data_IF_940951732211
#
_entry.id   IF_940951732211
#
_cell.length_a   1.000
_cell.length_b   1.000
_cell.length_c   1.000
_cell.angle_alpha   90.00
_cell.angle_beta   90.00
_cell.angle_gamma   90.00
#
_symmetry.space_group_name_H-M   'P 1'
#
loop_
_entity.id
_entity.type
_entity.pdbx_description
1 polymer ?
#
# COMPACT_ATOMS: atom_id res chain seq x y z
N UNK A 1 -4.06 10.46 -18.86
CA UNK A 1 -3.47 10.89 -17.45
C UNK A 1 -4.79 12.35 -17.14
N UNK A 2 -4.40 12.98 -17.85
CA UNK A 2 -5.62 14.29 -18.08
C UNK A 2 -6.83 13.73 -17.65
N UNK A 3 -7.70 13.04 -18.70
CA UNK A 3 -8.95 12.11 -18.53
C UNK A 3 -9.55 12.09 -17.20
N UNK A 4 -8.46 10.82 -16.44
CA UNK A 4 -8.42 10.26 -14.91
C UNK A 4 -8.57 11.53 -14.38
N UNK A 5 -7.30 12.12 -13.85
CA UNK A 5 -7.05 13.48 -13.38
C UNK A 5 -8.98 14.39 -12.93
N UNK A 6 -8.94 14.18 -14.39
CA UNK A 6 -10.04 15.72 -14.24
C UNK A 6 -11.21 14.63 -13.63
N UNK A 7 -11.60 13.24 -13.89
CA UNK A 7 -12.78 12.90 -13.22
C UNK A 7 -12.59 12.48 -12.14
N UNK A 8 -11.46 11.95 -11.93
CA UNK A 8 -11.25 12.18 -10.19
C UNK A 8 -11.41 13.59 -9.29
N UNK A 9 -10.72 14.75 -10.02
CA UNK A 9 -11.20 15.81 -9.37
C UNK A 9 -12.36 16.04 -9.28
N UNK A 10 -13.80 15.83 -10.09
CA UNK A 10 -15.03 15.81 -10.44
C UNK A 10 -15.76 15.13 -9.29
N UNK A 11 -15.29 13.95 -9.19
CA UNK A 11 -15.54 12.96 -8.01
C UNK A 11 -14.96 13.50 -6.26
N UNK A 12 -13.62 13.29 -6.34
CA UNK A 12 -13.29 13.95 -5.26
C UNK A 12 -13.58 15.58 -4.61
N UNK A 13 -13.98 16.34 -4.96
CA UNK A 13 -13.99 17.97 -5.34
C UNK A 13 -13.34 18.28 -4.48
N UNK A 14 -13.35 18.87 -3.14
CA UNK A 14 -13.00 19.47 -1.69
C UNK A 14 -12.59 18.34 -0.84
N UNK A 15 -12.79 16.96 -0.78
CA UNK A 15 -12.91 16.29 -0.12
C UNK A 15 -11.86 15.38 0.04
N UNK A 16 -11.40 14.97 1.26
CA UNK A 16 -10.15 14.29 1.21
C UNK A 16 -10.04 12.78 1.55
N UNK A 17 -9.06 12.41 0.94
CA UNK A 17 -8.69 10.88 0.62
C UNK A 17 -7.61 10.68 1.78
N UNK A 18 -7.22 9.60 2.02
CA UNK A 18 -6.66 8.46 3.05
C UNK A 18 -5.83 6.92 2.14
N UNK A 19 -4.74 7.15 2.01
CA UNK A 19 -4.34 5.69 0.96
C UNK A 19 -2.91 5.42 2.01
N UNK A 20 -2.94 3.78 2.05
CA UNK A 20 -1.88 3.21 2.23
C UNK A 20 -0.72 3.11 1.65
N UNK A 21 0.13 3.35 1.56
CA UNK A 21 0.73 3.38 0.71
C UNK A 21 2.49 1.92 0.87
N UNK A 22 2.43 1.43 0.09
CA UNK A 22 3.36 0.27 0.43
C UNK A 22 4.74 0.12 -0.28
N UNK A 23 5.43 1.49 -1.12
CA UNK A 23 6.54 1.11 -1.50
C UNK A 23 6.42 0.85 -3.40
N UNK A 24 5.28 0.05 -3.25
CA UNK A 24 4.78 -0.18 -4.60
C UNK A 24 4.77 0.69 -5.85
N UNK A 25 4.78 -0.06 -7.00
CA UNK A 25 4.72 0.92 -8.20
C UNK A 25 2.99 1.69 -8.38
N UNK A 26 2.19 0.46 -7.56
CA UNK A 26 0.67 0.61 -8.20
C UNK A 26 0.56 1.83 -7.23
N UNK A 27 0.28 1.97 -5.90
CA UNK A 27 0.09 2.73 -4.89
C UNK A 27 0.68 3.66 -4.77
N UNK A 28 1.89 3.94 -5.44
CA UNK A 28 2.53 5.29 -6.12
C UNK A 28 2.03 6.00 -7.27
N UNK A 29 1.88 5.23 -8.35
CA UNK A 29 0.94 5.60 -9.64
C UNK A 29 -0.29 6.40 -9.28
N UNK A 30 -0.81 5.63 -8.46
CA UNK A 30 -2.83 5.90 -7.82
C UNK A 30 -2.73 7.19 -6.79
N UNK A 31 -1.58 7.29 -6.05
CA UNK A 31 -1.01 8.59 -4.90
C UNK A 31 -1.01 9.66 -6.21
N UNK A 32 -0.21 9.32 -6.99
CA UNK A 32 0.14 10.32 -7.90
C UNK A 32 -0.81 11.15 -8.67
N UNK A 33 -1.98 10.23 -9.51
CA UNK A 33 -2.87 10.86 -10.09
C UNK A 33 -3.73 11.05 -8.87
N UNK A 34 -4.11 11.06 -7.35
CA UNK A 34 -5.27 11.55 -7.04
C UNK A 34 -4.82 12.60 -6.72
N UNK A 35 -3.26 12.63 -6.16
CA UNK A 35 -2.71 13.90 -5.25
C UNK A 35 -2.24 15.34 -6.46
N UNK A 36 -2.28 14.61 -7.99
CA UNK A 36 -2.87 15.96 -9.00
C UNK A 36 -4.07 16.35 -9.69
N UNK A 37 -5.21 15.80 -8.68
CA UNK A 37 -6.55 15.78 -8.49
C UNK A 37 -6.75 16.72 -7.54
N UNK A 38 -6.29 16.53 -6.34
CA UNK A 38 -6.67 16.80 -4.82
C UNK A 38 -5.34 17.64 -4.24
N UNK A 39 -4.45 17.73 -4.59
CA UNK A 39 -3.25 18.00 -4.13
C UNK A 39 -2.69 17.68 -2.45
N UNK A 40 -3.03 18.19 -1.64
CA UNK A 40 -3.01 18.41 -0.38
C UNK A 40 -3.92 17.95 0.25
N UNK A 41 -4.98 17.71 -0.42
CA UNK A 41 -6.38 16.46 0.62
C UNK A 41 -5.95 15.06 0.49
N UNK A 42 -4.92 14.35 -0.61
CA UNK A 42 -4.56 13.55 -0.30
C UNK A 42 -3.84 12.91 0.86
N UNK A 43 -4.10 12.27 1.70
CA UNK A 43 -3.01 11.81 2.65
C UNK A 43 -2.41 10.28 2.58
N UNK A 44 -1.56 10.22 2.36
CA UNK A 44 -0.82 8.71 2.05
C UNK A 44 -0.17 8.47 3.99
N UNK A 45 -0.14 7.04 4.09
CA UNK A 45 0.54 6.74 4.96
C UNK A 45 1.07 5.42 4.80
N UNK A 46 2.54 5.37 5.30
CA UNK A 46 3.27 4.34 4.85
C UNK A 46 4.06 3.80 6.14
N UNK A 47 3.69 2.74 6.26
CA UNK A 47 4.42 1.78 7.60
C UNK A 47 5.35 1.05 7.11
N UNK A 48 6.39 1.50 8.12
CA UNK A 48 7.99 0.48 8.40
C UNK A 48 7.35 -0.74 9.16
N UNK A 49 7.66 -2.00 8.78
CA UNK A 49 6.77 -2.58 9.30
C UNK A 49 7.84 -3.23 10.39
N UNK A 50 9.26 -2.95 10.02
CA UNK A 50 10.75 -3.58 10.79
C UNK A 50 10.94 -5.11 9.99
N UNK A 51 10.33 -4.97 8.79
CA UNK A 51 10.50 -5.88 7.66
C UNK A 51 10.99 -5.94 6.16
N UNK A 52 11.06 -4.42 6.28
CA UNK A 52 11.38 -3.92 4.98
C UNK A 52 12.64 -4.19 3.99
N UNK A 53 13.02 -3.74 3.08
CA UNK A 53 14.60 -3.87 2.51
C UNK A 53 15.39 -3.36 3.21
N UNK A 54 16.60 -2.86 3.22
CA UNK A 54 17.55 -2.08 4.14
C UNK A 54 17.27 -0.82 3.40
N UNK A 55 17.54 0.31 4.43
CA UNK A 55 17.12 1.54 4.12
C UNK A 55 15.73 1.76 2.80
N UNK A 56 14.34 0.90 2.89
CA UNK A 56 13.71 1.11 2.18
C UNK A 56 12.75 2.34 2.59
N UNK A 57 12.73 2.12 3.68
CA UNK A 57 11.30 3.37 4.69
C UNK A 57 11.53 5.02 4.23
N UNK A 58 13.38 5.15 4.70
CA UNK A 58 13.88 6.35 4.38
C UNK A 58 13.68 6.68 2.79
N UNK A 59 14.10 5.70 1.95
CA UNK A 59 14.38 5.85 0.40
C UNK A 59 12.78 6.17 -0.08
N UNK A 60 11.85 5.19 0.26
CA UNK A 60 10.50 5.14 -0.51
C UNK A 60 9.95 6.88 0.36
N UNK A 61 10.22 7.48 1.41
CA UNK A 61 9.71 8.54 2.15
C UNK A 61 10.48 9.97 1.31
N UNK A 62 11.21 9.79 0.90
CA UNK A 62 12.37 10.64 0.32
C UNK A 62 11.84 10.73 -1.23
N UNK A 63 11.51 9.83 -1.85
CA UNK A 63 10.38 9.80 -3.06
C UNK A 63 9.51 10.11 -3.17
N UNK A 64 8.54 9.99 -1.97
CA UNK A 64 6.97 10.81 -2.18
C UNK A 64 7.52 11.99 -2.03
N UNK A 65 7.83 12.59 -1.01
CA UNK A 65 8.75 14.16 -0.55
C UNK A 65 8.88 14.66 -2.05
N UNK A 66 9.69 13.84 -2.67
CA UNK A 66 10.07 14.71 -4.04
C UNK A 66 9.19 14.60 -5.07
N UNK A 67 7.91 13.60 -5.09
CA UNK A 67 7.26 14.10 -5.76
C UNK A 67 5.48 14.46 -5.56
N UNK A 68 5.80 15.49 -4.28
CA UNK A 68 5.38 16.23 -3.85
C UNK A 68 4.12 15.59 -2.55
N UNK A 69 4.43 14.06 -2.72
CA UNK A 69 3.04 13.49 -1.64
C UNK A 69 2.98 13.96 -0.55
N UNK A 70 1.95 14.19 -0.13
CA UNK A 70 1.63 14.39 1.63
C UNK A 70 1.54 13.27 2.38
N UNK A 71 2.57 12.79 2.66
CA UNK A 71 2.50 11.16 3.58
C UNK A 71 3.51 11.32 4.35
N UNK A 72 2.58 10.54 5.38
CA UNK A 72 3.13 10.57 6.86
C UNK A 72 3.91 8.92 6.99
N UNK A 73 5.27 8.92 7.46
CA UNK A 73 6.09 7.73 7.80
C UNK A 73 5.57 7.33 8.88
N UNK A 74 5.30 5.74 9.24
CA UNK A 74 4.93 5.41 10.98
C UNK A 74 5.74 4.16 11.08
N UNK A 75 6.92 4.38 12.14
CA UNK A 75 7.45 3.58 12.03
C UNK A 75 6.85 2.74 13.48
N UNK A 76 6.48 1.12 12.97
CA UNK A 76 5.54 0.20 13.70
C UNK A 76 6.58 -0.85 13.69
N UNK A 77 7.90 -0.71 13.76
CA UNK A 77 8.37 -2.31 14.04
C UNK A 77 8.65 -2.87 15.16
N UNK A 78 8.27 -2.24 16.39
CA UNK A 78 8.16 -3.09 17.04
C UNK A 78 7.17 -3.97 17.31
N UNK A 79 5.92 -3.17 17.12
CA UNK A 79 4.67 -3.57 17.13
C UNK A 79 4.20 -5.07 16.21
N UNK A 80 5.12 -4.99 14.81
CA UNK A 80 5.04 -6.29 13.97
C UNK A 80 6.12 -7.47 14.94
N UNK A 81 7.25 -6.83 15.02
CA UNK A 81 7.97 -7.98 15.92
C UNK A 81 7.10 -8.73 17.04
N UNK A 82 6.70 -7.59 18.19
CA UNK A 82 5.66 -8.50 18.86
C UNK A 82 4.61 -9.23 18.19
N UNK A 83 4.02 -9.12 17.54
CA UNK A 83 2.81 -9.78 16.80
C UNK A 83 3.37 -11.38 16.19
N UNK A 84 4.42 -10.97 15.59
CA UNK A 84 5.23 -12.00 14.90
C UNK A 84 5.82 -13.17 16.13
N UNK A 85 6.31 -12.72 17.13
CA UNK A 85 7.06 -13.64 18.30
C UNK A 85 6.02 -15.03 18.32
N UNK A 86 6.59 -15.84 18.10
CA UNK A 86 6.44 -17.55 18.15
C UNK A 86 6.16 -17.80 16.52
N UNK A 87 5.66 -16.97 15.65
CA UNK A 87 5.16 -17.36 14.55
C UNK A 87 6.15 -17.61 13.40
N UNK A 88 6.13 -19.54 13.18
CA UNK A 88 7.03 -20.14 12.57
C UNK A 88 6.28 -20.47 10.69
N UNK A 89 4.89 -20.80 10.73
CA UNK A 89 4.00 -20.86 9.50
C UNK A 89 4.45 -19.48 8.99
N UNK A 90 4.24 -19.79 7.55
CA UNK A 90 4.41 -18.33 6.63
C UNK A 90 2.90 -17.79 6.78
N UNK A 91 1.99 -18.61 6.51
CA UNK A 91 0.66 -18.64 6.59
C UNK A 91 0.42 -17.14 7.75
N UNK A 92 0.60 -17.96 9.21
CA UNK A 92 0.30 -17.19 10.26
C UNK A 92 1.53 -15.76 10.51
N UNK A 93 2.46 -15.79 9.52
CA UNK A 93 3.03 -14.59 9.59
C UNK A 93 2.23 -13.55 8.60
N UNK A 94 2.04 -13.80 7.55
CA UNK A 94 1.30 -13.19 6.61
C UNK A 94 -0.07 -12.46 7.47
N UNK A 95 -0.77 -13.77 8.07
CA UNK A 95 -1.93 -12.89 8.66
C UNK A 95 -1.58 -12.20 10.31
N UNK A 96 -0.62 -12.13 10.88
CA UNK A 96 -0.15 -10.97 11.85
C UNK A 96 0.25 -9.92 11.17
N UNK A 97 0.77 -9.70 10.33
CA UNK A 97 1.06 -8.47 9.43
C UNK A 97 0.19 -7.63 8.59
N UNK A 98 -0.99 -8.66 7.94
CA UNK A 98 -1.80 -7.97 7.80
C UNK A 98 -2.89 -7.20 8.20
N UNK A 99 -3.25 -8.04 9.68
CA UNK A 99 -4.07 -7.44 10.37
C UNK A 99 -3.44 -6.19 11.40
N UNK A 100 -1.77 -6.68 11.31
CA UNK A 100 -1.38 -5.34 12.01
C UNK A 100 -0.83 -3.93 11.19
N UNK A 101 -0.98 -4.18 9.99
CA UNK A 101 -1.09 -3.11 8.98
C UNK A 101 -2.42 -2.54 9.06
N UNK A 102 -4.06 -3.07 9.07
CA UNK A 102 -5.45 -2.99 9.37
C UNK A 102 -5.07 -2.14 10.36
N UNK A 103 -4.67 -2.38 11.60
CA UNK A 103 -5.04 -1.92 12.77
C UNK A 103 -4.09 -0.34 13.13
N UNK A 104 -2.83 -0.54 12.30
CA UNK A 104 -2.24 0.91 12.33
C UNK A 104 -2.75 1.64 11.01
N UNK A 105 -3.27 1.05 10.15
CA UNK A 105 -3.78 2.33 9.22
C UNK A 105 -5.04 2.94 10.02
N UNK A 106 -6.12 2.29 10.15
CA UNK A 106 -7.35 2.36 10.95
C UNK A 106 -7.06 3.43 12.11
N UNK A 107 -6.10 3.44 12.99
CA UNK A 107 -5.52 4.58 13.74
C UNK A 107 -4.94 5.90 12.99
N UNK A 108 -3.42 5.60 12.07
CA UNK A 108 -4.04 6.68 11.55
C UNK A 108 -4.59 7.75 10.73
N UNK A 109 -5.57 6.85 10.51
CA UNK A 109 -6.68 7.24 9.16
C UNK A 109 -7.82 8.08 10.38
N UNK A 110 -8.01 7.72 11.41
CA UNK A 110 -8.89 8.13 12.64
C UNK A 110 -8.58 9.69 13.10
N UNK A 111 -6.84 9.45 12.74
CA UNK A 111 -6.19 10.64 13.57
C UNK A 111 -6.59 12.14 12.66
N UNK A 112 -7.02 12.01 11.17
CA UNK A 112 -7.08 13.00 10.02
C UNK A 112 -8.62 12.97 9.91
N UNK A 113 -9.01 14.46 10.27
CA UNK A 113 -10.20 14.86 10.61
C UNK A 113 -11.08 14.97 9.34
N UNK A 114 -12.32 14.58 8.72
CA UNK A 114 -13.17 14.81 7.56
C UNK A 114 -12.90 13.69 6.56
N UNK A 115 -12.03 12.76 6.59
CA UNK A 115 -11.50 11.35 5.71
C UNK A 115 -12.79 11.17 4.99
N UNK A 116 -13.50 11.13 3.52
CA UNK A 116 -14.35 10.71 2.83
C UNK A 116 -14.41 9.22 2.13
N UNK A 117 -12.59 9.17 1.78
CA UNK A 117 -12.58 8.54 0.56
C UNK A 117 -11.26 7.63 0.96
N UNK A 118 -11.27 6.53 0.57
CA UNK A 118 -10.10 5.66 0.70
C UNK A 118 -9.93 5.14 -0.85
N UNK A 119 -8.44 5.77 -0.86
CA UNK A 119 -7.54 5.49 -1.76
C UNK A 119 -6.69 4.17 -1.86
N UNK A 120 -7.59 3.41 -3.29
CA UNK A 120 -6.54 2.17 -3.28
C UNK A 120 -5.55 2.00 -4.73
N UNK A 121 -4.71 1.27 -4.70
CA UNK A 121 -3.43 0.64 -6.06
C UNK A 121 -4.13 -0.32 -7.36
N UNK A 122 -4.90 -0.80 -6.55
CA UNK A 122 -6.29 -1.64 -7.31
C UNK A 122 -5.55 -1.57 -8.82
N UNK A 123 -5.07 -3.09 -9.44
CA UNK A 123 -5.11 -3.03 -10.90
C UNK A 123 -5.94 -4.36 -11.49
N UNK A 124 -6.42 -3.96 -12.70
CA UNK A 124 -7.36 -4.99 -13.74
C UNK A 124 -7.00 -6.40 -13.18
N UNK A 125 -5.50 -7.05 -13.26
CA UNK A 125 -5.30 -8.32 -12.55
C UNK A 125 -5.62 -8.77 -11.04
N UNK A 126 -5.78 -8.02 -10.25
CA UNK A 126 -6.24 -8.32 -9.12
C UNK A 126 -7.42 -8.16 -8.81
N UNK A 127 -8.42 -7.21 -10.32
CA UNK A 127 -10.25 -7.67 -9.89
C UNK A 127 -9.97 -8.10 -10.78
N UNK A 128 -9.53 -9.49 -11.38
CA UNK A 128 -9.97 -11.07 -12.03
C UNK A 128 -9.76 -11.74 -10.82
N UNK A 129 -8.51 -11.67 -10.23
CA UNK A 129 -8.05 -12.64 -9.14
C UNK A 129 -9.35 -13.04 -7.97
N UNK A 130 -9.92 -11.38 -7.98
CA UNK A 130 -10.77 -11.67 -6.74
C UNK A 130 -12.35 -12.27 -6.61
N UNK A 131 -12.41 -12.18 -8.66
CA UNK A 131 -13.51 -12.96 -8.98
C UNK A 131 -13.34 -14.35 -8.83
N UNK A 132 -13.72 -15.14 -7.48
CA UNK A 132 -13.38 -16.49 -7.43
C UNK A 132 -14.31 -17.22 -8.62
N UNK A 133 -14.16 -17.79 -9.79
CA UNK A 133 -14.71 -18.69 -10.80
C UNK A 133 -14.75 -20.40 -10.18
N UNK A 134 -15.83 -20.73 -9.81
CA UNK A 134 -16.20 -21.51 -9.10
C UNK A 134 -15.55 -23.01 -8.80
N UNK A 135 -15.07 -22.78 -7.53
CA UNK A 135 -14.98 -24.18 -6.75
C UNK A 135 -14.48 -23.73 -5.36
N UNK A 136 -13.66 -24.87 -4.38
CA UNK A 136 -12.99 -24.62 -3.26
C UNK A 136 -11.80 -23.58 -3.28
N UNK A 137 -11.25 -23.05 -3.60
CA UNK A 137 -9.92 -22.32 -3.79
C UNK A 137 -10.47 -21.33 -2.72
N UNK A 138 -10.14 -20.89 -1.86
CA UNK A 138 -9.79 -20.08 -1.06
C UNK A 138 -9.72 -18.69 -1.62
N UNK A 139 -10.19 -17.81 -1.10
CA UNK A 139 -9.53 -16.56 -1.62
C UNK A 139 -8.07 -16.27 -1.07
N UNK A 140 -7.69 -16.56 -2.33
CA UNK A 140 -5.64 -15.64 -1.94
C UNK A 140 -5.12 -14.69 -1.54
N UNK A 141 -6.23 -13.79 -2.22
CA UNK A 141 -6.19 -11.82 -2.16
C UNK A 141 -7.04 -11.32 -1.06
N UNK A 142 -7.38 -11.86 -0.01
CA UNK A 142 -7.67 -10.83 1.39
C UNK A 142 -6.38 -9.68 1.32
N UNK A 143 -5.67 -10.35 1.33
CA UNK A 143 -4.15 -9.29 1.76
C UNK A 143 -3.59 -7.83 0.95
N UNK A 144 -4.12 -7.89 -0.68
CA UNK A 144 -4.11 -6.44 -0.66
C UNK A 144 -5.07 -5.41 -0.85
N UNK A 145 -6.10 -5.51 -0.36
CA UNK A 145 -7.37 -4.73 0.17
C UNK A 145 -6.68 -4.54 1.49
N UNK A 146 -7.32 -3.11 1.51
CA UNK A 146 -7.72 -3.22 3.45
C UNK A 146 -8.89 -3.53 3.68
N UNK A 147 -9.17 -5.05 3.56
CA UNK A 147 -10.36 -4.98 3.08
C UNK A 147 -11.23 -5.62 4.89
N UNK A 148 -12.71 -4.83 4.58
CA UNK A 148 -13.12 -4.36 5.68
C UNK A 148 -12.55 -3.21 6.48
N UNK A 149 -11.83 -2.40 6.37
CA UNK A 149 -11.97 -0.62 6.37
C UNK A 149 -12.97 0.58 6.07
N UNK A 150 -13.13 0.12 4.59
CA UNK A 150 -14.00 0.72 4.00
C UNK A 150 -15.72 0.73 4.69
N UNK A 151 -16.00 -0.47 4.68
CA UNK A 151 -16.95 -0.66 5.49
C UNK A 151 -17.14 -0.17 7.42
N UNK A 152 -15.79 -0.47 7.88
CA UNK A 152 -15.49 -0.14 9.33
C UNK A 152 -16.09 1.54 9.47
N UNK A 153 -15.28 2.37 8.07
CA UNK A 153 -15.29 3.52 8.10
C UNK A 153 -16.44 3.96 6.91
N UNK A 154 -16.84 3.50 6.69
CA UNK A 154 -18.02 3.91 6.13
C UNK A 154 -17.37 4.97 4.62
N UNK A 155 -16.04 4.63 3.64
CA UNK A 155 -15.28 5.59 3.33
C UNK A 155 -15.50 5.07 1.65
N UNK A 156 -15.88 6.13 1.24
CA UNK A 156 -15.64 5.64 -0.50
C UNK A 156 -14.64 5.32 -0.85
N UNK A 157 -14.39 4.34 -2.27
CA UNK A 157 -13.29 3.82 -2.57
C UNK A 157 -13.13 4.38 -3.73
N UNK A 158 -11.49 4.36 -4.02
CA UNK A 158 -11.31 5.18 -5.17
C UNK A 158 -9.91 4.61 -5.96
N UNK A 159 -10.21 4.07 -6.79
CA UNK A 159 -9.34 3.70 -7.74
C UNK A 159 -8.76 3.63 -9.12
N UNK A 160 -8.27 4.59 -9.12
CA UNK A 160 -7.80 5.05 -10.51
C UNK A 160 -6.96 4.39 -11.55
N UNK A 161 -6.50 3.20 -10.91
CA UNK A 161 -5.89 1.90 -11.95
C UNK A 161 -6.18 0.70 -12.05
N UNK A 162 -7.95 0.55 -11.73
CA UNK A 162 -8.72 -0.47 -11.06
C UNK A 162 -8.68 -1.13 -13.08
N UNK A 163 -8.69 -0.66 -13.80
CA UNK A 163 -8.78 -0.96 -15.41
C UNK A 163 -7.99 -0.93 -16.17
N UNK A 164 -6.51 -0.94 -15.80
CA UNK A 164 -5.28 -0.79 -16.03
C UNK A 164 -4.24 -2.35 -15.58
N UNK A 165 -3.67 -2.70 -16.87
CA UNK A 165 -2.37 -3.54 -16.60
C UNK A 165 -1.04 -3.52 -16.21
N UNK A 166 -0.63 -3.59 -15.80
CA UNK A 166 1.15 -3.57 -14.94
C UNK A 166 2.00 -2.88 -16.07
N UNK A 167 1.64 -3.00 -17.12
CA UNK A 167 2.83 -2.44 -17.91
C UNK A 167 2.62 -1.05 -17.83
N UNK A 168 0.94 -0.39 -18.99
CA UNK A 168 0.28 0.59 -18.53
C UNK A 168 0.51 1.26 -17.81
N UNK A 169 0.38 1.00 -16.36
CA UNK A 169 0.72 1.91 -14.81
C UNK A 169 2.02 2.40 -14.56
N UNK A 170 2.95 1.45 -15.08
CA UNK A 170 4.24 1.80 -15.60
C UNK A 170 4.46 2.55 -16.80
N UNK A 171 3.84 2.99 -17.46
CA UNK A 171 4.04 3.88 -18.50
C UNK A 171 3.20 5.10 -18.17
N UNK A 172 2.58 5.21 -17.44
CA UNK A 172 1.95 6.19 -16.75
C UNK A 172 2.43 6.56 -15.58
N UNK A 173 3.03 6.14 -14.89
CA UNK A 173 4.31 6.19 -13.74
C UNK A 173 5.41 7.25 -14.58
N UNK A 174 6.14 6.44 -15.92
CA UNK A 174 7.23 7.08 -16.30
C UNK A 174 6.80 8.99 -17.04
N UNK A 175 5.25 9.14 -17.87
CA UNK A 175 4.95 10.30 -17.57
C UNK A 175 4.23 11.23 -16.46
N UNK A 176 4.33 10.78 -15.30
CA UNK A 176 3.95 11.42 -14.14
C UNK A 176 5.27 11.96 -13.29
N UNK A 177 6.30 11.66 -14.02
CA UNK A 177 8.08 12.03 -13.77
C UNK A 177 8.17 10.66 -12.42
N UNK A 178 7.65 9.59 -12.05
CA UNK A 178 7.88 8.85 -10.94
C UNK A 178 9.25 7.92 -11.47
N UNK A 179 10.35 7.91 -10.60
CA UNK A 179 11.64 7.73 -10.79
C UNK A 179 11.66 5.85 -10.97
N UNK A 180 12.89 5.40 -12.63
CA UNK A 180 12.63 4.45 -13.29
C UNK A 180 12.78 3.24 -12.13
N UNK A 181 13.91 3.79 -10.98
CA UNK A 181 14.14 2.35 -10.23
C UNK A 181 12.70 2.41 -9.28
N UNK A 182 11.94 3.48 -9.20
CA UNK A 182 10.76 3.01 -7.90
C UNK A 182 9.67 1.95 -9.35
N UNK A 183 9.44 2.31 -10.47
CA UNK A 183 8.62 2.07 -11.52
C UNK A 183 8.81 0.63 -11.79
N UNK A 184 10.61 0.22 -11.88
CA UNK A 184 11.30 -1.15 -12.44
C UNK A 184 11.68 -1.72 -11.48
N UNK A 185 11.35 -1.11 -9.87
CA UNK A 185 12.09 -2.24 -8.63
C UNK A 185 11.21 -3.71 -8.80
N UNK A 186 11.91 -4.56 -8.74
CA UNK A 186 11.73 -5.80 -8.14
C UNK A 186 10.62 -6.18 -7.49
N UNK A 187 9.32 -7.13 -7.42
CA UNK A 187 8.44 -7.28 -6.66
C UNK A 187 9.08 -7.66 -5.62
N UNK A 188 8.29 -7.04 -4.48
CA UNK A 188 8.70 -7.55 -2.86
C UNK A 188 7.09 -7.97 -2.68
N UNK A 189 6.63 -8.86 -1.64
CA UNK A 189 5.86 -9.28 -0.89
C UNK A 189 5.41 -8.29 0.06
N UNK A 190 4.31 -8.29 0.22
CA UNK A 190 3.57 -7.47 1.02
C UNK A 190 3.89 -7.95 2.53
N UNK A 191 4.18 -9.52 3.09
CA UNK A 191 4.91 -9.40 4.13
C UNK A 191 6.65 -9.08 4.75
N UNK A 192 7.03 -8.66 3.09
CA UNK A 192 8.28 -8.01 3.66
C UNK A 192 9.40 -9.38 3.79
N UNK A 193 9.98 -9.71 4.09
CA UNK A 193 11.53 -9.94 4.79
C UNK A 193 10.85 -11.28 5.64
N UNK A 194 9.81 -11.01 6.27
CA UNK A 194 9.45 -12.04 7.38
C UNK A 194 9.09 -13.31 6.66
N UNK A 195 8.97 -13.27 5.40
CA UNK A 195 7.61 -14.21 4.63
C UNK A 195 9.46 -15.48 3.87
N UNK A 196 10.52 -14.53 4.27
CA UNK A 196 11.75 -15.48 3.99
C UNK A 196 12.40 -16.09 4.43
N UNK A 197 11.93 -15.66 6.12
CA UNK A 197 12.90 -15.92 7.27
C UNK A 197 12.17 -17.53 7.35
N UNK A 198 13.25 -18.79 8.07
CA UNK A 198 12.25 -19.91 8.18
C UNK A 198 12.42 -20.03 9.54
N UNK A 199 11.42 -20.17 10.29
CA UNK A 199 11.17 -20.53 11.69
C UNK A 199 10.89 -18.93 12.06
N UNK A 200 10.86 -18.69 13.31
CA UNK A 200 10.49 -17.20 13.85
C UNK A 200 11.22 -16.16 13.08
N UNK A 201 10.94 -14.83 13.08
CA UNK A 201 11.19 -13.56 12.71
C UNK A 201 11.82 -12.89 13.92
N UNK A 202 13.05 -12.93 13.90
CA UNK A 202 14.06 -11.82 14.90
C UNK A 202 14.67 -10.92 13.89
N UNK A 203 14.60 -9.32 14.81
CA UNK A 203 15.09 -8.11 14.18
C UNK A 203 16.60 -8.65 13.69
N UNK A 204 17.44 -9.70 14.34
CA UNK A 204 18.62 -9.68 14.53
C UNK A 204 18.41 -10.94 13.09
N UNK A 205 17.59 -11.74 12.46
CA UNK A 205 17.29 -12.24 11.23
C UNK A 205 17.09 -11.64 9.99
N UNK A 206 16.26 -10.49 10.47
CA UNK A 206 15.80 -9.68 9.41
C UNK A 206 16.92 -8.73 8.62
N UNK A 207 17.98 -8.27 10.02
CA UNK A 207 18.96 -7.66 9.85
C UNK A 207 20.68 -8.43 8.77
N UNK A 208 20.51 -9.74 9.13
CA UNK A 208 21.21 -10.85 8.59
C UNK A 208 20.16 -10.81 7.06
N UNK A 209 19.19 -10.64 6.69
CA UNK A 209 18.82 -10.64 5.18
C UNK A 209 18.59 -9.51 4.51
N UNK A 210 18.86 -8.37 5.50
CA UNK A 210 19.82 -6.61 4.37
C UNK A 210 20.82 -6.47 4.03
N UNK A 211 21.35 -7.39 4.76
CA UNK A 211 22.86 -7.65 4.39
C UNK A 211 23.78 -7.54 2.93
#
# INVERSE_FOLDING_TARGET
IANTVGSLKKMLGNGKVVMGLSGGVDSTVAATLIHQAIGSNLYGIFVDNGVLRKHEFEEVLKTYKQLGLNVKGVNASEHFYTKLAGKTMPEDKRKAIGNSFIDIFDQEAHAIEGIEFLGQGTIYPDVIESVSVHGPSVTIKSHHNVGGLPDKMKLKLVEPLRYLFKDEVRKIGLELGIPKEMLFRHPFPGPGLAIRILGEVTEEKVQLLQE
#
